data_IF_983202671607
#
_entry.id   IF_983202671607
#
_cell.length_a   1.000
_cell.length_b   1.000
_cell.length_c   1.000
_cell.angle_alpha   90.00
_cell.angle_beta   90.00
_cell.angle_gamma   90.00
#
_symmetry.space_group_name_H-M   'P 1'
#
loop_
_entity.id
_entity.type
_entity.pdbx_description
1 polymer ?
#
# COMPACT_ATOMS: atom_id res chain seq x y z
N UNK A 1 8.42 -3.66 11.18
CA UNK A 1 10.11 -2.90 10.72
C UNK A 1 9.42 -1.49 10.34
N UNK A 2 10.43 -1.03 10.87
CA UNK A 2 10.63 1.00 10.60
C UNK A 2 11.83 1.30 9.26
N UNK A 3 10.50 1.20 8.10
CA UNK A 3 11.61 0.94 6.53
C UNK A 3 12.30 2.45 6.90
N UNK A 4 13.16 3.17 6.12
CA UNK A 4 13.78 4.25 5.37
C UNK A 4 12.61 5.03 5.20
N UNK A 5 12.40 6.75 5.82
CA UNK A 5 11.79 7.01 5.73
C UNK A 5 12.21 8.06 4.60
N UNK A 6 11.71 8.30 3.09
CA UNK A 6 12.39 9.33 1.91
C UNK A 6 10.98 9.53 1.40
N UNK A 7 11.14 11.06 0.96
CA UNK A 7 10.16 11.93 0.47
C UNK A 7 9.90 11.21 -1.05
N UNK A 8 8.70 11.45 -1.24
CA UNK A 8 7.95 11.40 -2.66
C UNK A 8 7.05 11.90 -3.08
N UNK A 9 7.10 12.67 -4.49
CA UNK A 9 6.00 13.23 -4.77
C UNK A 9 4.92 12.04 -4.71
N UNK A 10 3.87 11.68 -4.85
CA UNK A 10 2.55 10.77 -5.14
C UNK A 10 2.22 11.08 -6.68
N UNK A 11 1.76 10.25 -7.58
CA UNK A 11 1.57 10.30 -9.01
C UNK A 11 0.42 9.60 -9.25
N UNK A 12 -0.53 10.13 -9.89
CA UNK A 12 -1.66 8.96 -10.42
C UNK A 12 -1.26 7.19 -10.56
N UNK A 13 -0.36 6.90 -11.12
CA UNK A 13 0.17 5.66 -11.31
C UNK A 13 0.75 4.58 -10.08
N UNK A 14 0.72 5.77 -8.92
CA UNK A 14 1.01 4.83 -7.47
C UNK A 14 0.03 4.84 -6.92
N UNK A 15 -1.35 4.94 -7.03
CA UNK A 15 -2.56 4.53 -6.98
C UNK A 15 -3.00 3.38 -8.31
N UNK A 16 -2.51 1.98 -7.69
CA UNK A 16 -2.58 0.62 -8.69
C UNK A 16 -3.14 -0.49 -7.99
N UNK A 17 -3.62 -0.28 -6.53
CA UNK A 17 -4.01 -1.25 -5.70
C UNK A 17 -5.09 -2.01 -5.72
N UNK A 18 -6.59 -0.91 -6.54
CA UNK A 18 -7.56 -1.11 -6.54
C UNK A 18 -8.55 -1.09 -5.95
N UNK A 19 -8.33 -0.23 -4.57
CA UNK A 19 -8.84 -0.09 -3.34
C UNK A 19 -7.98 1.39 -2.71
N UNK A 20 -8.23 2.40 -2.04
CA UNK A 20 -7.82 2.83 -1.54
C UNK A 20 -7.58 2.32 -0.02
N UNK A 21 -7.64 1.51 0.38
CA UNK A 21 -7.28 0.79 1.72
C UNK A 21 -5.60 0.03 1.00
N UNK A 22 -5.84 -0.72 -0.02
CA UNK A 22 -4.61 -0.82 -0.71
C UNK A 22 -3.91 0.09 -1.16
N UNK A 23 -3.84 1.10 -1.89
CA UNK A 23 -3.40 2.16 -2.26
C UNK A 23 -2.53 2.82 -0.97
N UNK A 24 -3.14 2.97 0.41
CA UNK A 24 -2.32 3.17 1.93
C UNK A 24 -1.58 2.06 1.97
N UNK A 25 -1.96 0.88 1.69
CA UNK A 25 -0.69 -0.19 1.99
C UNK A 25 0.23 -0.44 1.47
N UNK A 26 0.08 0.80 -0.44
CA UNK A 26 1.76 0.70 -1.18
C UNK A 26 2.28 2.20 -0.70
N UNK A 27 1.76 3.04 -0.19
CA UNK A 27 2.96 3.98 0.36
C UNK A 27 4.24 3.49 1.15
N UNK A 28 4.25 2.42 0.80
CA UNK A 28 5.57 1.68 1.70
C UNK A 28 5.97 0.80 0.00
N UNK A 29 7.62 0.73 -0.55
CA UNK A 29 7.61 0.25 -1.25
C UNK A 29 9.17 -0.76 -0.87
N UNK A 30 9.57 -1.56 -1.18
CA UNK A 30 10.99 -2.17 -1.57
C UNK A 30 10.42 -3.28 -0.14
N UNK A 31 9.53 -3.75 -0.03
CA UNK A 31 8.97 -4.18 1.41
C UNK A 31 9.73 -5.61 1.55
N UNK A 32 10.37 -6.33 0.62
CA UNK A 32 11.10 -7.91 0.00
C UNK A 32 12.57 -7.16 0.43
N UNK A 33 12.78 -6.30 0.09
CA UNK A 33 14.25 -5.86 0.78
C UNK A 33 14.25 -4.95 2.09
N UNK A 34 14.57 -4.03 1.53
CA UNK A 34 14.85 -2.15 2.53
C UNK A 34 13.50 -1.52 2.83
N UNK A 35 12.43 -1.53 3.20
CA UNK A 35 11.14 -0.85 3.47
C UNK A 35 11.94 0.70 3.25
N UNK A 36 10.72 1.28 2.43
CA UNK A 36 11.20 2.58 2.16
C UNK A 36 9.64 3.12 1.94
N UNK A 37 9.81 4.11 3.56
CA UNK A 37 8.17 4.90 3.61
C UNK A 37 8.51 5.94 2.92
N UNK A 38 6.98 6.20 2.16
CA UNK A 38 6.82 7.37 1.20
C UNK A 38 6.17 8.55 2.21
N UNK A 39 5.51 8.31 3.42
CA UNK A 39 4.91 9.19 4.33
C UNK A 39 6.02 10.08 5.27
N UNK A 40 6.61 10.67 4.62
CA UNK A 40 7.72 11.65 5.49
C UNK A 40 7.09 12.51 6.47
N UNK A 41 5.59 13.00 6.50
CA UNK A 41 5.12 13.79 7.15
C UNK A 41 3.49 13.74 6.90
N UNK A 42 2.83 14.15 8.20
CA UNK A 42 1.40 14.46 7.89
C UNK A 42 1.45 15.07 6.73
N UNK A 43 1.93 16.09 6.10
CA UNK A 43 1.49 17.00 4.71
C UNK A 43 1.64 16.12 3.90
N UNK A 44 2.83 14.80 4.04
CA UNK A 44 2.43 14.15 2.96
C UNK A 44 1.38 13.19 2.72
N UNK A 45 0.95 13.03 3.99
CA UNK A 45 -0.23 12.12 3.78
C UNK A 45 -1.65 12.83 3.39
N UNK A 46 -1.70 13.75 3.53
CA UNK A 46 -2.71 15.31 3.15
C UNK A 46 -2.37 15.21 1.44
N UNK A 47 -1.33 14.71 1.02
CA UNK A 47 -0.58 14.90 -0.33
C UNK A 47 -1.60 14.01 -1.16
N UNK A 48 -1.36 12.36 -0.48
CA UNK A 48 -1.49 11.47 -0.72
C UNK A 48 -3.13 11.16 -0.95
N UNK A 49 -3.82 11.53 0.18
CA UNK A 49 -4.92 11.73 0.61
C UNK A 49 -6.24 12.64 -0.34
N UNK A 50 -5.52 13.77 -0.91
CA UNK A 50 -5.98 14.18 -2.36
C UNK A 50 -5.53 13.72 -3.38
N UNK A 51 -4.69 13.18 -3.41
CA UNK A 51 -4.43 12.52 -4.95
C UNK A 51 -5.39 11.57 -5.23
N UNK A 52 -5.89 10.70 -4.16
CA UNK A 52 -7.04 9.71 -3.92
C UNK A 52 -8.31 10.00 -4.48
N UNK A 53 -8.38 11.19 -4.88
CA UNK A 53 -10.09 12.10 -4.87
C UNK A 53 -11.08 11.24 -4.00
N UNK A 54 -10.61 10.74 -2.73
CA UNK A 54 -11.72 10.04 -2.01
C UNK A 54 -12.43 11.10 -0.74
N UNK A 55 -11.43 11.96 -0.34
CA UNK A 55 -11.31 12.90 0.75
C UNK A 55 -11.72 14.23 0.30
N UNK A 56 -13.14 14.97 0.49
CA UNK A 56 -13.55 16.09 0.35
C UNK A 56 -12.29 17.03 0.71
N UNK A 57 -11.83 17.98 -0.48
CA UNK A 57 -11.11 18.81 -0.50
C UNK A 57 -11.18 19.86 0.62
N UNK A 58 -12.20 20.35 1.40
CA UNK A 58 -12.81 21.31 2.65
C UNK A 58 -12.07 20.34 3.53
N UNK A 59 -12.17 18.89 4.04
CA UNK A 59 -11.61 18.21 4.94
C UNK A 59 -10.04 18.24 4.90
N UNK A 60 -9.90 17.66 3.89
CA UNK A 60 -8.42 18.01 3.59
C UNK A 60 -7.44 19.36 4.08
N UNK A 61 -8.24 20.41 3.52
CA UNK A 61 -7.74 21.93 4.08
C UNK A 61 -8.18 22.13 5.56
N UNK A 62 -9.13 21.68 6.43
CA UNK A 62 -8.80 21.19 7.78
C UNK A 62 -8.45 21.07 8.32
N UNK A 63 -8.16 19.80 7.99
CA UNK A 63 -6.70 18.95 8.55
C UNK A 63 -5.31 19.23 8.05
N UNK A 64 -5.42 20.27 6.82
CA UNK A 64 -4.14 20.67 7.21
C UNK A 64 -3.68 21.90 8.72
N UNK A 65 -4.54 22.97 8.30
CA UNK A 65 -4.70 24.20 9.30
C UNK A 65 -4.70 23.28 10.82
N UNK A 66 -5.26 22.24 11.04
CA UNK A 66 -5.36 21.54 12.54
C UNK A 66 -3.91 21.11 12.62
N UNK A 67 -3.37 20.58 11.55
CA UNK A 67 -1.54 19.98 11.64
C UNK A 67 -0.80 20.92 12.20
N UNK A 68 -1.17 22.37 12.02
CA UNK A 68 0.14 23.35 11.76
C UNK A 68 -0.25 24.02 12.82
N UNK A 69 -1.61 23.86 13.66
CA UNK A 69 -1.97 24.39 15.41
C UNK A 69 -1.50 23.22 16.35
N UNK A 70 -1.58 22.08 15.77
CA UNK A 70 -1.35 20.82 16.93
C UNK A 70 -0.26 20.17 16.03
N UNK A 71 1.16 20.24 16.30
CA UNK A 71 2.18 19.46 15.18
C UNK A 71 2.67 18.48 16.21
N UNK A 72 2.52 18.25 17.55
CA UNK A 72 2.45 17.09 17.84
C UNK A 72 1.23 15.94 17.66
N UNK A 73 0.09 16.20 17.61
CA UNK A 73 -1.08 15.48 17.54
C UNK A 73 -1.09 14.69 16.13
N UNK A 74 -0.68 16.18 15.16
CA UNK A 74 -0.28 15.11 13.68
C UNK A 74 0.66 14.34 13.79
N UNK A 75 2.16 14.58 14.19
CA UNK A 75 3.00 13.21 14.38
C UNK A 75 2.27 12.18 14.71
N UNK A 76 1.55 12.05 15.66
CA UNK A 76 0.67 10.93 16.46
C UNK A 76 -0.06 10.47 15.85
N UNK A 77 -0.89 11.22 14.53
CA UNK A 77 -1.87 10.84 13.79
C UNK A 77 -1.02 9.71 12.70
N UNK A 78 -0.19 10.25 12.60
CA UNK A 78 0.45 9.73 11.28
C UNK A 78 1.13 8.06 11.68
N UNK A 79 1.88 8.45 13.15
CA UNK A 79 2.61 6.87 13.22
C UNK A 79 0.94 5.75 13.53
N UNK A 80 0.07 6.59 14.03
CA UNK A 80 -1.34 5.74 13.88
C UNK A 80 -1.56 5.29 12.72
N UNK A 81 -1.69 5.91 11.49
CA UNK A 81 -1.95 5.47 10.01
C UNK A 81 -1.15 4.25 9.74
N UNK A 82 0.32 4.95 9.75
CA UNK A 82 1.28 3.63 9.28
C UNK A 82 1.14 2.57 10.61
N UNK A 83 0.22 2.62 11.42
CA UNK A 83 0.56 1.19 12.08
C UNK A 83 -0.76 0.17 11.40
N UNK A 84 -1.88 1.12 10.99
CA UNK A 84 -2.93 0.90 10.57
C UNK A 84 -2.39 -0.06 9.28
N UNK A 85 -1.53 1.15 8.39
CA UNK A 85 -1.51 0.09 7.18
C UNK A 85 -0.26 -0.84 7.33
N UNK A 86 0.56 -1.06 8.14
CA UNK A 86 1.57 -1.96 8.13
C UNK A 86 0.39 -3.36 9.14
N UNK A 87 -0.61 -3.44 9.34
CA UNK A 87 -1.62 -4.20 10.29
C UNK A 87 -2.39 -4.73 9.15
N UNK A 88 -2.81 -3.95 8.07
CA UNK A 88 -3.87 -3.88 6.79
C UNK A 88 -2.59 -5.11 6.14
N UNK A 89 -1.04 -4.84 5.63
CA UNK A 89 -0.32 -5.66 5.00
C UNK A 89 -0.14 -7.00 5.31
N UNK A 90 0.49 -7.21 7.10
CA UNK A 90 0.51 -8.23 7.41
C UNK A 90 -0.55 -8.99 7.54
N UNK A 91 -2.03 -8.72 7.69
CA UNK A 91 -3.35 -9.23 7.44
C UNK A 91 -3.09 -9.80 6.02
N UNK A 92 -3.39 -8.94 4.88
CA UNK A 92 -3.60 -9.19 3.70
C UNK A 92 -2.56 -10.46 3.23
N UNK A 93 -1.30 -10.29 3.21
CA UNK A 93 0.20 -11.03 2.99
C UNK A 93 -0.47 -12.36 4.06
N UNK A 94 -0.81 -12.37 5.04
CA UNK A 94 -1.09 -13.86 5.79
C UNK A 94 -2.11 -14.52 5.34
N UNK A 95 -3.19 -13.66 4.64
CA UNK A 95 -4.37 -14.55 4.01
C UNK A 95 -4.33 -14.75 2.53
N UNK A 96 -3.05 -14.42 1.92
CA UNK A 96 -2.96 -14.53 0.39
C UNK A 96 -1.67 -16.23 0.69
N UNK A 97 -0.81 -16.10 1.61
CA UNK A 97 -0.25 -17.39 2.11
C UNK A 97 -0.43 -18.33 2.76
N UNK A 98 -1.80 -18.35 3.38
CA UNK A 98 -2.70 -19.25 4.01
C UNK A 98 -2.24 -19.92 5.46
N UNK A 99 -1.07 -18.20 6.02
CA UNK A 99 -0.81 -18.10 7.28
C UNK A 99 -2.27 -18.04 8.20
N UNK A 100 -2.63 -18.83 9.35
CA UNK A 100 -3.68 -18.76 9.82
C UNK A 100 -3.11 -18.30 11.01
N UNK A 101 -1.74 -18.23 11.93
CA UNK A 101 -1.36 -17.61 12.87
C UNK A 101 -1.03 -16.19 12.78
N UNK A 102 0.05 -15.88 11.66
CA UNK A 102 0.29 -14.68 11.47
C UNK A 102 -1.03 -14.11 11.25
N UNK A 103 -2.41 -14.35 10.29
CA UNK A 103 -3.73 -13.89 10.18
C UNK A 103 -4.11 -13.06 11.46
N UNK A 104 -4.50 -14.10 12.52
CA UNK A 104 -4.81 -13.88 13.85
C UNK A 104 -3.93 -13.15 14.51
N UNK A 105 -2.38 -12.77 14.49
CA UNK A 105 -2.19 -11.75 15.22
C UNK A 105 -2.48 -10.74 14.47
N UNK A 106 -2.41 -10.30 13.23
CA UNK A 106 -3.02 -9.17 12.09
C UNK A 106 -4.15 -8.82 12.12
N UNK A 107 -5.12 -9.49 12.57
CA UNK A 107 -6.49 -9.38 12.69
C UNK A 107 -6.72 -8.54 13.66
N UNK A 108 -6.36 -8.72 14.80
CA UNK A 108 -5.87 -8.33 16.62
C UNK A 108 -6.03 -6.74 15.94
N UNK A 109 -4.68 -6.14 15.43
CA UNK A 109 -4.18 -5.19 15.72
C UNK A 109 -5.06 -3.93 14.45
N UNK A 110 -5.87 -4.62 12.89
CA UNK A 110 -6.93 -4.09 12.50
C UNK A 110 -8.07 -3.65 13.17
N UNK A 111 -8.37 -4.89 14.20
CA UNK A 111 -10.07 -4.40 14.87
C UNK A 111 -9.31 -3.61 15.98
N UNK A 112 -8.07 -3.45 16.47
CA UNK A 112 -7.88 -2.26 17.24
C UNK A 112 -8.40 -0.72 16.92
N UNK A 113 -7.60 -0.85 15.81
CA UNK A 113 -8.11 0.15 14.64
C UNK A 113 -9.60 0.71 14.40
N UNK A 114 -9.99 -0.19 14.18
CA UNK A 114 -11.84 -0.25 13.70
C UNK A 114 -12.40 0.07 15.31
N UNK A 115 -12.52 -0.22 16.04
CA UNK A 115 -12.60 -0.01 17.10
C UNK A 115 -13.09 1.50 17.78
N UNK A 116 -11.88 1.93 17.51
CA UNK A 116 -11.14 3.00 17.82
C UNK A 116 -12.94 4.20 16.34
N UNK A 117 -12.10 3.62 15.26
CA UNK A 117 -12.72 4.41 14.38
C UNK A 117 -14.61 4.72 14.42
N UNK A 118 -15.48 3.04 14.66
CA UNK A 118 -16.41 3.56 15.25
C UNK A 118 -16.54 3.90 16.35
N UNK A 119 -16.14 4.09 17.31
CA UNK A 119 -15.97 4.72 18.43
C UNK A 119 -16.42 6.50 18.27
N UNK A 120 -15.56 7.11 17.20
CA UNK A 120 -15.58 8.25 16.61
C UNK A 120 -16.96 8.49 15.52
N UNK A 121 -17.57 7.30 15.46
CA UNK A 121 -18.11 7.28 14.16
C UNK A 121 -20.24 7.81 14.84
N UNK A 122 -20.68 8.30 14.12
CA UNK A 122 -22.30 8.10 13.91
C UNK A 122 -23.11 7.73 12.95
N UNK A 123 -23.88 7.08 13.00
CA UNK A 123 -24.93 6.38 11.89
C UNK A 123 -24.97 7.56 11.01
N UNK A 124 -25.50 7.48 9.27
CA UNK A 124 -25.31 8.53 8.29
C UNK A 124 -26.27 7.22 7.56
N UNK A 125 -27.55 7.61 7.02
CA UNK A 125 -28.27 7.00 5.78
C UNK A 125 -27.09 7.47 4.76
N UNK A 126 -26.21 6.52 3.80
CA UNK A 126 -25.90 6.57 2.56
C UNK A 126 -26.61 5.49 1.69
N UNK A 127 -27.28 6.06 0.65
CA UNK A 127 -28.14 5.64 -0.25
C UNK A 127 -29.49 4.84 0.47
N UNK A 128 -29.66 3.45 0.91
CA UNK A 128 -30.72 3.02 1.09
C UNK A 128 -30.37 2.55 2.51
N UNK A 129 -29.32 2.56 2.83
CA UNK A 129 -28.94 1.82 4.37
C UNK A 129 -28.04 2.84 5.07
N UNK A 130 -28.48 2.68 6.96
CA UNK A 130 -27.59 3.40 7.91
C UNK A 130 -26.12 2.92 7.76
N UNK A 131 -25.41 3.55 7.66
CA UNK A 131 -23.86 3.65 7.54
C UNK A 131 -22.94 4.02 8.52
N UNK A 132 -21.76 3.57 9.46
CA UNK A 132 -21.18 4.64 10.35
C UNK A 132 -20.19 5.39 9.28
N UNK A 133 -19.89 6.96 9.65
CA UNK A 133 -19.59 8.00 8.79
C UNK A 133 -18.49 8.32 9.97
N UNK A 134 -18.00 8.81 9.99
CA UNK A 134 -16.88 9.69 10.70
C UNK A 134 -16.34 11.08 10.20
N UNK A 135 -16.01 12.19 10.63
CA UNK A 135 -16.08 13.03 9.98
C UNK A 135 -14.42 14.14 10.65
N UNK A 136 -13.92 15.01 10.24
CA UNK A 136 -13.07 16.03 11.28
C UNK A 136 -13.47 16.72 12.15
N UNK A 137 -14.73 16.91 12.50
CA UNK A 137 -15.19 17.42 13.79
C UNK A 137 -15.53 15.99 15.17
N UNK A 138 -15.73 14.95 14.67
CA UNK A 138 -15.39 13.55 15.57
C UNK A 138 -14.34 13.18 15.97
N UNK A 139 -13.31 13.37 14.74
CA UNK A 139 -12.45 12.19 14.26
C UNK A 139 -10.66 13.24 14.56
N UNK A 140 -11.09 14.79 14.66
CA UNK A 140 -9.78 15.78 14.16
C UNK A 140 -8.68 15.21 13.13
N UNK A 141 -7.85 15.36 13.73
CA UNK A 141 -6.68 14.56 12.98
C UNK A 141 -6.21 13.29 12.66
N UNK A 142 -7.27 12.39 13.61
CA UNK A 142 -7.14 10.87 13.29
C UNK A 142 -8.60 10.39 12.07
N UNK A 143 -8.79 11.20 11.49
CA UNK A 143 -10.14 11.71 10.31
C UNK A 143 -9.76 10.25 9.65
N UNK A 144 -8.36 10.84 8.26
CA UNK A 144 -7.90 10.01 7.38
C UNK A 144 -7.79 8.56 7.83
N UNK A 145 -7.40 7.91 9.11
CA UNK A 145 -6.94 6.59 9.90
C UNK A 145 -8.63 6.07 10.09
N UNK A 146 -9.51 7.02 10.57
CA UNK A 146 -10.68 6.08 10.99
C UNK A 146 -11.66 6.01 9.81
N UNK A 147 -11.35 6.84 9.04
CA UNK A 147 -12.12 6.33 7.48
C UNK A 147 -11.73 5.47 7.03
N UNK A 148 -10.46 4.96 6.71
CA UNK A 148 -9.84 4.12 6.15
C UNK A 148 -9.94 2.83 6.99
N UNK A 149 -10.05 2.91 8.52
CA UNK A 149 -10.15 1.85 9.12
C UNK A 149 -11.24 1.39 8.56
N UNK A 150 -12.77 2.16 8.96
CA UNK A 150 -14.33 1.56 8.31
C UNK A 150 -14.01 0.75 6.61
N UNK A 151 -13.36 1.38 5.86
CA UNK A 151 -12.99 1.33 4.43
C UNK A 151 -11.86 0.00 4.49
N UNK A 152 -11.26 -0.62 5.27
CA UNK A 152 -10.52 -1.73 5.63
C UNK A 152 -11.41 -3.03 6.37
N UNK A 153 -12.69 -2.34 6.93
CA UNK A 153 -13.46 -3.66 7.32
C UNK A 153 -14.39 -4.27 6.39
N UNK A 154 -14.76 -3.12 5.36
CA UNK A 154 -15.56 -3.36 4.47
C UNK A 154 -15.10 -4.30 2.92
N UNK A 155 -13.56 -3.75 2.68
CA UNK A 155 -12.85 -4.17 1.89
C UNK A 155 -12.23 -5.75 2.45
N UNK A 156 -12.20 -5.80 3.89
CA UNK A 156 -11.94 -7.65 4.22
C UNK A 156 -12.84 -8.27 3.97
N UNK A 157 -13.72 -8.23 4.18
CA UNK A 157 -15.57 -8.59 4.43
C UNK A 157 -15.96 -9.45 2.44
N UNK A 158 -14.85 -8.55 1.69
CA UNK A 158 -15.62 -8.89 0.28
C UNK A 158 -13.96 -9.35 -0.20
N UNK A 159 -12.98 -9.25 -0.05
CA UNK A 159 -11.65 -9.24 -0.90
C UNK A 159 -11.42 -10.57 -1.76
N UNK A 160 -11.31 -10.41 -3.04
CA UNK A 160 -11.01 -11.45 -3.79
C UNK A 160 -9.47 -11.98 -3.55
N UNK A 161 -9.59 -13.34 -2.80
CA UNK A 161 -8.28 -13.44 -2.36
C UNK A 161 -7.91 -13.91 -3.76
N UNK A 162 -8.20 -14.73 -4.47
CA UNK A 162 -8.38 -15.30 -6.15
C UNK A 162 -7.53 -14.33 -6.86
N UNK A 163 -7.89 -13.15 -7.00
CA UNK A 163 -7.37 -11.88 -7.61
C UNK A 163 -6.34 -10.66 -6.75
N UNK A 164 -6.19 -11.15 -5.59
CA UNK A 164 -5.48 -10.21 -4.46
C UNK A 164 -3.74 -11.37 -5.21
N UNK A 165 -3.11 -9.55 -5.29
CA UNK A 165 -1.71 -10.32 -5.31
C UNK A 165 -0.61 -9.32 -4.64
N UNK A 166 1.06 -10.01 -4.88
CA UNK A 166 1.72 -9.33 -4.12
C UNK A 166 2.63 -9.26 -5.22
N UNK A 167 3.18 -7.92 -5.57
CA UNK A 167 3.67 -7.75 -6.87
C UNK A 167 5.15 -8.47 -6.65
N UNK A 168 5.79 -9.49 -7.45
CA UNK A 168 7.23 -9.54 -6.99
C UNK A 168 8.22 -9.05 -8.42
N UNK A 169 7.65 -7.89 -8.55
CA UNK A 169 8.92 -6.34 -8.82
C UNK A 169 9.55 -6.47 -7.70
N UNK A 170 11.05 -6.40 -8.33
CA UNK A 170 12.21 -5.80 -7.52
C UNK A 170 12.05 -4.61 -6.82
N UNK A 171 12.55 -5.22 -5.32
CA UNK A 171 11.93 -3.53 -4.48
C UNK A 171 10.79 -2.74 -4.51
N UNK A 172 10.07 -3.65 -4.62
CA UNK A 172 8.32 -3.75 -4.79
C UNK A 172 7.41 -4.03 -3.17
N UNK A 173 6.87 -5.23 -3.51
CA UNK A 173 6.05 -5.57 -2.52
C UNK A 173 4.90 -5.13 -2.50
N UNK A 174 4.29 -4.29 -3.41
CA UNK A 174 2.87 -3.82 -3.50
C UNK A 174 1.80 -4.77 -3.66
N UNK A 175 0.56 -4.27 -3.12
CA UNK A 175 -0.36 -5.11 -3.04
C UNK A 175 -1.22 -4.65 -3.98
N UNK A 176 -1.82 -5.48 -4.78
CA UNK A 176 -3.06 -5.00 -5.94
C UNK A 176 -4.40 -6.24 -5.96
N UNK A 177 -5.42 -5.62 -6.41
CA UNK A 177 -6.87 -6.40 -7.09
C UNK A 177 -6.13 -6.34 -8.74
N UNK A 178 -6.39 -7.77 -8.56
CA UNK A 178 -6.33 -8.19 -10.59
C UNK A 178 -7.57 -7.75 -11.20
N UNK A 179 -7.89 -6.18 -11.31
CA UNK A 179 -9.23 -6.10 -12.07
C UNK A 179 -8.98 -6.94 -13.77
N UNK A 180 -8.52 -7.04 -14.34
CA UNK A 180 -8.07 -7.92 -15.58
C UNK A 180 -8.97 -8.75 -15.70
N UNK A 181 -9.29 -8.75 -17.11
CA UNK A 181 -10.70 -9.94 -17.63
C UNK A 181 -10.19 -10.76 -17.75
N UNK A 182 -8.94 -11.56 -17.65
CA UNK A 182 -8.46 -12.76 -17.68
C UNK A 182 -8.30 -13.45 -16.19
N UNK A 183 -7.23 -12.23 -15.15
CA UNK A 183 -7.28 -12.24 -14.10
C UNK A 183 -5.58 -12.35 -13.88
N UNK A 184 -4.85 -12.54 -14.91
CA UNK A 184 -3.35 -12.75 -15.24
C UNK A 184 -2.39 -12.04 -15.09
N UNK A 185 -3.08 -10.22 -14.31
CA UNK A 185 -1.97 -9.51 -14.08
C UNK A 185 -0.79 -9.79 -13.01
N UNK A 186 0.65 -10.10 -13.35
CA UNK A 186 1.77 -10.25 -12.40
C UNK A 186 2.35 -9.03 -11.78
N UNK A 187 2.25 -7.94 -12.04
CA UNK A 187 2.88 -6.66 -11.83
C UNK A 187 1.34 -5.76 -11.40
N UNK A 188 2.39 -4.84 -10.48
CA UNK A 188 1.33 -4.01 -10.08
C UNK A 188 0.95 -3.31 -11.01
N UNK A 189 2.05 -3.06 -11.80
CA UNK A 189 1.91 -1.43 -13.16
C UNK A 189 2.74 -2.61 -14.04
N UNK A 190 2.57 -2.35 -15.46
CA UNK A 190 3.59 -2.71 -16.58
C UNK A 190 4.45 -1.84 -17.02
N UNK A 191 3.92 -0.85 -16.77
CA UNK A 191 5.07 0.63 -17.20
C UNK A 191 6.05 0.47 -16.35
N UNK A 192 6.13 0.34 -15.18
CA UNK A 192 7.17 -0.14 -14.29
C UNK A 192 8.15 -1.58 -13.79
N UNK A 193 7.07 -2.05 -13.71
CA UNK A 193 7.62 -3.68 -12.94
C UNK A 193 7.57 -4.34 -13.88
N UNK A 194 6.76 -4.38 -14.72
CA UNK A 194 6.67 -5.40 -15.90
C UNK A 194 7.86 -5.25 -16.41
N UNK A 195 7.99 -3.64 -17.41
CA UNK A 195 9.43 -3.34 -18.21
C UNK A 195 10.56 -3.77 -17.58
N UNK A 196 10.63 -3.36 -16.06
CA UNK A 196 11.94 -3.55 -15.83
C UNK A 196 12.20 -4.95 -15.60
N UNK A 197 11.26 -5.69 -15.02
CA UNK A 197 11.67 -7.61 -15.49
C UNK A 197 11.73 -7.98 -17.02
N UNK A 198 11.09 -7.34 -17.71
CA UNK A 198 11.13 -7.41 -19.10
C UNK A 198 13.00 -6.95 -20.06
N UNK A 199 13.40 -6.01 -19.28
CA UNK A 199 14.61 -5.40 -19.31
C UNK A 199 15.60 -6.45 -18.54
N UNK A 200 15.53 -6.73 -17.35
CA UNK A 200 16.43 -7.75 -16.80
C UNK A 200 16.60 -9.13 -17.36
N UNK A 201 15.52 -9.55 -17.64
CA UNK A 201 15.52 -10.75 -19.10
C UNK A 201 16.27 -10.59 -19.85
N UNK A 202 15.61 -9.73 -21.11
CA UNK A 202 16.90 -9.53 -22.32
C UNK A 202 18.22 -9.46 -21.65
N UNK A 203 18.68 -8.52 -20.69
CA UNK A 203 20.07 -8.18 -20.64
C UNK A 203 20.60 -9.78 -20.26
N UNK A 204 20.27 -10.80 -19.12
CA UNK A 204 20.04 -12.15 -18.61
C UNK A 204 20.77 -12.96 -20.22
N UNK A 205 19.92 -13.03 -20.78
CA UNK A 205 19.93 -13.12 -22.48
C UNK A 205 21.15 -13.20 -22.81
N UNK A 206 21.43 -11.66 -23.20
CA UNK A 206 21.97 -11.17 -24.32
C UNK A 206 24.17 -11.61 -23.43
N UNK A 207 24.00 -11.71 -21.75
CA UNK A 207 25.11 -12.00 -21.29
C UNK A 207 25.30 -13.52 -21.77
N UNK A 208 24.78 -14.18 -21.65
CA UNK A 208 24.86 -15.11 -21.67
C UNK A 208 25.29 -15.61 -23.41
N UNK A 209 24.57 -15.15 -23.91
CA UNK A 209 24.77 -15.62 -25.59
C UNK A 209 26.36 -14.64 -26.01
N UNK A 210 26.73 -14.08 -24.76
CA UNK A 210 28.11 -12.82 -25.18
C UNK A 210 29.28 -13.81 -24.37
N UNK A 211 29.16 -15.24 -23.98
CA UNK A 211 30.27 -15.76 -22.90
C UNK A 211 30.81 -16.42 -23.79
N UNK A 212 32.40 -16.37 -24.30
CA UNK A 212 33.36 -16.73 -25.27
C UNK A 212 33.39 -18.19 -25.47
N UNK A 213 33.04 -18.73 -26.53
CA UNK A 213 33.20 -20.05 -26.89
C UNK A 213 34.90 -20.13 -26.42
N UNK A 214 34.98 -21.37 -25.99
CA UNK A 214 36.28 -21.52 -25.16
C UNK A 214 37.67 -21.61 -25.97
N UNK A 215 38.77 -21.33 -25.40
CA UNK A 215 39.81 -21.57 -25.88
C UNK A 215 39.96 -22.36 -26.60
N UNK A 216 40.61 -22.61 -28.39
CA UNK A 216 40.94 -23.51 -29.16
C UNK A 216 42.46 -23.71 -28.53
N UNK A 217 42.83 -24.83 -28.17
CA UNK A 217 43.80 -25.16 -27.58
C UNK A 217 44.82 -25.75 -29.16
N UNK A 218 45.99 -25.15 -29.31
CA UNK A 218 46.50 -25.00 -30.44
C UNK A 218 47.51 -26.81 -29.90
N UNK A 219 47.30 -27.40 -31.31
CA UNK A 219 48.27 -28.67 -31.66
C UNK A 219 49.36 -28.23 -31.24
N UNK A 220 50.08 -29.08 -30.22
CA UNK A 220 51.44 -29.40 -29.90
C UNK A 220 51.89 -30.01 -31.41
N UNK A 221 53.37 -29.22 -31.84
CA UNK A 221 54.30 -29.46 -32.40
C UNK A 221 54.88 -30.86 -31.60
N UNK A 222 55.37 -31.62 -32.84
CA UNK A 222 56.54 -32.96 -32.17
C UNK A 222 57.85 -32.47 -32.87
#
# INVERSE_FOLDING_TARGET
MTGTIQAHTFRPRDLVGGHIVIDLVNTVTARDTEPVDWLDGYPRLLEWAALTGHFAPAALAGLGRLAETEPGRAASALEHIRGLREALYDLITALLSQDAVAAEGAVGRVEGHWKQAVASACLAVRGSAPQPQVGVGTSGLEYLRHELALQAFDLLRSLPLDRTRVCPGLRCGWVFIDSSRGGRRRWCDMATCGNSAKGRTHYRRKRQTASPRGHHQPPGDW
#
